data_IF_082502011103
#
_entry.id   IF_082502011103
#
_cell.length_a   1.000
_cell.length_b   1.000
_cell.length_c   1.000
_cell.angle_alpha   90.00
_cell.angle_beta   90.00
_cell.angle_gamma   90.00
#
_symmetry.space_group_name_H-M   'P 1'
#
loop_
_entity.id
_entity.type
_entity.pdbx_description
1 polymer ?
#
# COMPACT_ATOMS: atom_id res chain seq x y z
N UNK A 1 -4.71 -2.42 12.22
CA UNK A 1 -3.52 -3.31 12.07
C UNK A 1 -2.39 -3.01 11.52
N UNK A 2 -1.18 -3.46 11.59
CA UNK A 2 -0.23 -3.08 11.54
C UNK A 2 -0.21 -2.57 9.96
N UNK A 3 0.96 -1.84 9.43
CA UNK A 3 1.63 -1.75 8.21
C UNK A 3 2.47 -2.70 7.86
N UNK A 4 2.26 -3.35 6.59
CA UNK A 4 3.29 -3.97 6.37
C UNK A 4 3.91 -3.68 5.74
N UNK A 5 3.99 -2.55 4.95
CA UNK A 5 4.39 -1.69 4.09
C UNK A 5 4.50 -0.18 4.11
N UNK A 6 5.74 0.58 4.56
CA UNK A 6 5.40 2.62 4.02
C UNK A 6 6.51 2.98 3.65
N UNK A 7 5.86 3.42 2.86
CA UNK A 7 7.07 4.19 1.50
C UNK A 7 6.48 5.48 1.77
N UNK A 8 8.05 5.93 1.78
CA UNK A 8 7.57 8.02 2.00
C UNK A 8 9.01 8.33 1.49
N UNK A 9 9.09 9.39 1.03
CA UNK A 9 9.83 10.35 0.14
C UNK A 9 9.93 11.43 0.86
N UNK A 10 9.91 11.72 2.18
CA UNK A 10 10.50 13.04 3.08
C UNK A 10 8.95 13.79 3.00
N UNK A 11 7.99 13.63 1.73
CA UNK A 11 6.68 14.88 1.86
C UNK A 11 5.63 14.05 1.72
N UNK A 12 5.60 12.65 1.35
CA UNK A 12 4.49 12.19 1.08
C UNK A 12 4.75 10.74 1.76
N UNK A 13 4.25 9.90 3.08
CA UNK A 13 4.02 8.47 3.24
C UNK A 13 2.86 8.14 2.91
N UNK A 14 3.24 6.33 2.50
CA UNK A 14 1.82 5.53 1.69
C UNK A 14 2.13 4.02 2.70
N UNK A 15 1.17 4.34 3.33
CA UNK A 15 1.12 3.13 4.32
C UNK A 15 -0.24 1.96 4.19
N UNK A 16 0.46 0.48 3.26
CA UNK A 16 -0.03 -0.72 3.42
C UNK A 16 -0.32 -1.41 3.92
N UNK A 17 -1.47 -2.48 4.25
CA UNK A 17 -1.57 -3.64 5.20
C UNK A 17 -0.64 -4.92 4.90
N UNK A 18 -1.25 -5.73 5.00
CA UNK A 18 -0.58 -7.23 4.36
C UNK A 18 -1.68 -7.93 3.65
N UNK A 19 -2.36 -7.12 2.93
CA UNK A 19 -3.25 -7.41 1.82
C UNK A 19 -3.07 -6.63 0.86
N UNK A 20 -2.17 -5.86 1.07
CA UNK A 20 -1.23 -4.60 -0.14
C UNK A 20 -2.67 -3.18 -0.58
N UNK A 21 -3.11 -3.54 0.70
CA UNK A 21 -4.70 -2.44 0.49
C UNK A 21 -4.10 -0.90 1.45
N UNK A 22 -4.37 -0.08 0.54
CA UNK A 22 -3.71 1.49 0.86
C UNK A 22 -4.44 2.07 2.23
N UNK A 23 -3.77 2.33 3.18
CA UNK A 23 -4.29 2.39 4.23
C UNK A 23 -4.07 4.08 5.02
N UNK A 24 -2.76 4.34 4.86
CA UNK A 24 -2.77 6.23 5.37
C UNK A 24 -1.97 6.42 3.96
N UNK A 25 -2.68 7.86 3.15
CA UNK A 25 -1.96 9.03 2.68
C UNK A 25 -1.46 10.19 3.43
N UNK A 26 -0.44 10.58 3.56
CA UNK A 26 0.13 11.78 4.14
C UNK A 26 1.17 12.45 2.92
N UNK A 27 0.27 13.89 3.02
CA UNK A 27 1.19 14.77 2.28
C UNK A 27 0.63 16.11 2.54
N UNK A 28 0.89 17.23 2.77
CA UNK A 28 2.43 17.15 1.91
C UNK A 28 3.30 17.11 3.10
N UNK A 29 3.21 16.82 4.11
CA UNK A 29 4.22 16.60 5.42
C UNK A 29 3.71 15.31 6.04
N UNK A 30 4.56 14.46 6.19
CA UNK A 30 4.06 13.61 6.82
C UNK A 30 4.07 13.77 8.74
N UNK A 31 2.75 13.05 8.72
CA UNK A 31 2.01 13.28 10.25
C UNK A 31 1.09 14.30 10.05
N UNK A 32 0.60 15.18 9.16
CA UNK A 32 -0.40 16.14 9.13
C UNK A 32 -1.57 15.42 8.81
N UNK A 33 -2.23 15.55 7.93
CA UNK A 33 -3.78 15.04 7.76
C UNK A 33 -3.27 13.78 6.79
N UNK A 34 -4.20 12.41 7.29
CA UNK A 34 -4.42 11.33 6.76
C UNK A 34 -5.27 11.23 5.51
N UNK A 35 -5.12 11.34 4.57
CA UNK A 35 -6.22 11.68 3.21
C UNK A 35 -7.12 10.42 2.87
N UNK A 36 -6.76 9.53 3.95
CA UNK A 36 -7.64 8.10 3.61
C UNK A 36 -9.01 8.43 4.68
N UNK A 37 -8.54 9.43 5.79
CA UNK A 37 -9.06 9.54 6.91
C UNK A 37 -9.65 8.06 7.55
N UNK A 38 -8.75 7.41 7.60
CA UNK A 38 -8.70 5.54 7.66
C UNK A 38 -9.60 4.78 7.31
N UNK A 39 -10.18 5.28 6.06
CA UNK A 39 -10.43 4.40 5.02
C UNK A 39 -9.49 3.23 4.51
N UNK A 40 -10.21 1.96 3.95
CA UNK A 40 -9.52 0.84 2.99
C UNK A 40 -9.49 1.81 1.34
N UNK A 41 -8.50 1.82 1.16
CA UNK A 41 -8.83 2.11 -0.18
C UNK A 41 -7.78 1.24 -1.03
N UNK A 42 -8.63 0.08 -1.34
CA UNK A 42 -8.63 -1.12 -2.31
C UNK A 42 -8.02 -1.24 -3.39
N UNK A 43 -6.94 -2.18 -3.52
CA UNK A 43 -5.82 -1.89 -4.97
C UNK A 43 -6.46 -3.33 -5.80
N UNK A 44 -6.29 -3.53 -6.98
CA UNK A 44 -6.58 -4.22 -8.00
C UNK A 44 -6.30 -4.41 -9.54
N UNK A 45 -6.61 -5.28 -10.11
CA UNK A 45 -5.80 -5.34 -11.49
C UNK A 45 -6.80 -5.41 -12.11
N UNK A 46 -7.25 -4.89 -13.40
CA UNK A 46 -8.25 -5.13 -14.59
C UNK A 46 -7.15 -5.16 -15.81
N UNK A 47 -7.88 -6.44 -16.61
CA UNK A 47 -6.98 -7.03 -17.61
C UNK A 47 -8.26 -7.62 -18.46
N UNK A 48 -8.30 -7.42 -19.77
CA UNK A 48 -9.22 -8.03 -20.66
C UNK A 48 -10.46 -7.95 -20.27
N UNK A 49 -11.47 -7.33 -19.92
CA UNK A 49 -12.34 -6.87 -19.14
C UNK A 49 -12.70 -7.38 -18.09
N UNK A 50 -11.41 -7.97 -17.22
CA UNK A 50 -11.75 -8.42 -15.85
C UNK A 50 -11.27 -8.02 -15.28
N UNK A 51 -11.93 -8.21 -13.89
CA UNK A 51 -11.15 -7.62 -12.66
C UNK A 51 -11.16 -8.21 -11.57
N UNK A 52 -10.01 -8.12 -11.13
CA UNK A 52 -9.89 -8.89 -9.38
C UNK A 52 -9.08 -8.03 -8.26
N UNK A 53 -9.46 -7.86 -6.82
CA UNK A 53 -8.89 -7.44 -6.06
C UNK A 53 -7.70 -8.20 -5.32
N UNK A 54 -6.94 -7.33 -5.03
CA UNK A 54 -5.28 -7.93 -4.39
C UNK A 54 -5.56 -8.75 -3.02
N UNK A 55 -6.78 -8.07 -1.96
CA UNK A 55 -7.04 -8.56 -1.09
C UNK A 55 -7.74 -9.88 -1.39
N UNK A 56 -8.03 -10.43 -2.09
CA UNK A 56 -8.12 -11.89 -2.65
C UNK A 56 -7.67 -12.91 -2.02
N UNK A 57 -8.38 -14.15 -1.57
CA UNK A 57 -6.93 -15.25 -1.02
C UNK A 57 -6.67 -16.01 -1.93
N UNK A 58 -6.88 -15.85 -3.38
CA UNK A 58 -6.26 -16.05 -4.59
C UNK A 58 -5.02 -15.82 -4.87
N UNK A 59 -4.77 -14.53 -4.29
CA UNK A 59 -3.03 -13.86 -4.45
C UNK A 59 -2.24 -14.73 -3.81
N UNK A 60 -1.16 -15.08 -4.19
CA UNK A 60 0.09 -14.92 -3.34
C UNK A 60 0.81 -13.46 -3.78
N UNK A 61 0.80 -13.30 -2.48
CA UNK A 61 1.55 -12.03 -2.28
C UNK A 61 2.77 -11.98 -1.12
N UNK A 62 3.88 -11.32 -1.71
CA UNK A 62 5.21 -11.34 -0.82
C UNK A 62 5.45 -9.92 -0.86
N UNK A 63 5.41 -8.94 0.53
CA UNK A 63 5.83 -7.66 0.67
C UNK A 63 7.17 -7.78 1.10
N UNK A 64 7.95 -7.01 0.25
CA UNK A 64 9.32 -6.76 1.31
C UNK A 64 9.92 -5.21 0.87
N UNK A 65 11.25 -5.08 1.18
CA UNK A 65 11.80 -3.54 1.02
C UNK A 65 12.90 -4.19 -0.14
N UNK A 66 13.70 -3.94 -0.86
CA UNK A 66 15.12 -4.18 -1.81
C UNK A 66 16.15 -4.15 -0.47
N UNK A 67 16.64 -5.12 -0.13
CA UNK A 67 18.01 -4.62 0.73
C UNK A 67 18.44 -3.36 1.03
N UNK A 68 18.52 -2.87 2.12
CA UNK A 68 19.21 -1.97 2.52
C UNK A 68 18.61 -0.73 1.96
N UNK A 69 17.26 -0.51 1.61
CA UNK A 69 16.74 0.48 0.84
C UNK A 69 15.26 0.78 1.71
N UNK A 70 14.69 2.05 1.65
CA UNK A 70 13.30 1.97 1.92
C UNK A 70 12.42 1.83 0.74
N UNK A 71 12.95 1.06 -0.66
CA UNK A 71 12.17 1.14 -1.76
C UNK A 71 11.57 -0.38 -1.51
N UNK A 72 10.13 -0.25 -2.54
CA UNK A 72 9.11 -1.55 -2.20
C UNK A 72 9.71 -2.59 -2.91
N UNK A 73 9.81 -3.75 -2.91
CA UNK A 73 10.08 -5.08 -3.61
C UNK A 73 8.69 -5.77 -2.84
N UNK A 74 7.31 -5.97 -4.12
CA UNK A 74 6.59 -6.49 -3.81
C UNK A 74 6.02 -7.42 -5.40
N UNK A 75 5.77 -8.43 -4.83
CA UNK A 75 5.38 -9.30 -5.85
C UNK A 75 3.95 -10.29 -5.70
#
# INVERSE_FOLDING_TARGET
MPRSLVLGNGNSLVGFDGTYSVRDIYYPRVGDANHTMGNVCHVGFFVNGKFAWLEDGAWQRQLAYVEDSLVSDVT
#
